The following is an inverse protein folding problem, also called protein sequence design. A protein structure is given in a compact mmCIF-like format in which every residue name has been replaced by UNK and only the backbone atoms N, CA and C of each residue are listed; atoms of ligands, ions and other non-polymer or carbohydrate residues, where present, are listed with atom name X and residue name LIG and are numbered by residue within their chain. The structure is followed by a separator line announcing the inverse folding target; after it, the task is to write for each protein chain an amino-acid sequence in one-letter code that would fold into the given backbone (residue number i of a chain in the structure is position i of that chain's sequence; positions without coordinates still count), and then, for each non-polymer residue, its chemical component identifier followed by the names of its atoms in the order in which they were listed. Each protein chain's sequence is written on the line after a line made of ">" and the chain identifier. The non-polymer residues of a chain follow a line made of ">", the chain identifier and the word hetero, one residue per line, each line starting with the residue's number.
data_IF_259370686043
#
_entry.id   IF_259370686043
#
_cell.length_a   1.000
_cell.length_b   1.000
_cell.length_c   1.000
_cell.angle_alpha   90.00
_cell.angle_beta   90.00
_cell.angle_gamma   90.00
#
_symmetry.space_group_name_H-M   'P 1'
#
loop_
_entity.id
_entity.type
_entity.pdbx_description
1 polymer ?
#
# COMPACT_ATOMS: atom_id res chain seq x y z
N UNK A 1 -0.84 19.83 2.04
CA UNK A 1 0.23 19.53 2.37
C UNK A 1 1.03 18.51 1.96
N UNK A 2 2.43 19.29 1.61
CA UNK A 2 3.43 17.75 1.54
C UNK A 2 3.46 17.10 2.80
N UNK A 3 3.87 15.65 2.04
CA UNK A 3 4.38 14.57 3.24
C UNK A 3 5.67 14.26 2.94
N UNK A 4 6.44 14.10 1.83
CA UNK A 4 7.43 13.77 1.61
C UNK A 4 7.85 14.80 -0.24
N UNK A 5 9.37 14.52 -0.67
CA UNK A 5 9.47 14.68 -1.94
C UNK A 5 8.50 14.88 -2.92
N UNK A 6 7.80 13.31 -3.06
CA UNK A 6 6.73 13.14 -4.13
C UNK A 6 5.29 12.71 -3.59
N UNK A 7 5.35 12.98 -2.44
CA UNK A 7 3.70 12.71 -1.51
C UNK A 7 2.91 13.76 -1.28
N UNK A 8 1.69 13.82 -1.53
CA UNK A 8 0.87 15.28 -1.18
C UNK A 8 -0.08 14.37 0.44
N UNK A 9 -0.47 15.09 1.38
CA UNK A 9 -1.81 14.45 2.19
C UNK A 9 -2.62 13.88 1.29
N UNK A 10 -3.05 15.20 0.35
CA UNK A 10 -4.31 14.88 -0.35
C UNK A 10 -4.44 13.57 -1.21
N UNK A 11 -3.48 12.98 -1.73
CA UNK A 11 -2.91 11.73 -2.40
C UNK A 11 -3.13 10.29 -1.31
N UNK A 12 -2.95 10.73 0.44
CA UNK A 12 -3.29 9.70 0.95
C UNK A 12 -5.10 9.78 1.85
N UNK A 13 -5.44 10.50 1.28
CA UNK A 13 -7.04 11.34 2.19
C UNK A 13 -8.05 11.05 1.27
N UNK A 14 -7.86 10.82 -0.31
CA UNK A 14 -8.69 11.03 -1.23
C UNK A 14 -9.60 9.35 -1.23
N UNK A 15 -11.12 9.59 -1.32
CA UNK A 15 -11.84 8.29 -1.43
C UNK A 15 -13.68 8.73 -1.71
N UNK A 16 -13.27 8.09 -2.79
CA UNK A 16 -14.95 8.68 -3.70
C UNK A 16 -15.95 8.01 -2.78
N UNK A 17 -15.78 7.20 -1.93
CA UNK A 17 -16.59 6.35 -0.56
C UNK A 17 -17.35 7.43 0.11
N UNK A 18 -16.24 7.94 0.41
CA UNK A 18 -16.42 9.19 1.68
C UNK A 18 -16.89 10.43 1.09
N UNK A 19 -16.43 10.64 -0.09
CA UNK A 19 -17.09 12.06 -0.83
C UNK A 19 -18.67 11.81 -1.00
N UNK A 20 -18.95 10.62 -1.52
CA UNK A 20 -20.53 10.07 -1.62
C UNK A 20 -20.96 9.92 -0.80
N UNK A 21 -20.56 9.62 0.33
CA UNK A 21 -21.62 9.45 1.55
C UNK A 21 -21.73 10.35 2.88
N UNK A 22 -20.51 11.94 2.30
CA UNK A 22 -20.50 12.50 3.21
C UNK A 22 -19.76 12.11 4.32
N UNK A 23 -18.61 11.36 4.12
CA UNK A 23 -18.22 11.12 5.65
C UNK A 23 -16.78 11.82 5.75
N UNK A 24 -16.43 12.23 6.59
CA UNK A 24 -15.16 12.87 7.04
C UNK A 24 -14.07 12.00 7.20
N UNK A 25 -12.73 12.09 6.10
CA UNK A 25 -11.93 11.45 6.64
C UNK A 25 -10.58 12.11 5.98
N UNK A 26 -10.77 12.91 7.07
CA UNK A 26 -9.74 13.96 7.90
C UNK A 26 -8.53 13.15 8.94
N UNK A 27 -7.14 12.79 8.87
CA UNK A 27 -6.16 12.50 9.69
C UNK A 27 -6.08 13.68 10.97
N UNK A 28 -6.19 12.50 12.10
CA UNK A 28 -5.29 13.80 12.84
C UNK A 28 -3.77 13.75 12.79
N UNK A 29 -3.33 14.38 13.77
CA UNK A 29 -1.95 14.84 13.66
C UNK A 29 -1.26 13.52 13.72
N UNK A 30 -1.39 12.42 14.65
CA UNK A 30 -0.47 11.61 14.58
C UNK A 30 -0.84 10.44 13.40
N UNK A 31 -1.91 10.49 12.96
CA UNK A 31 -2.01 9.77 11.66
C UNK A 31 -1.19 9.69 10.53
N UNK A 32 -1.42 12.08 10.20
CA UNK A 32 -0.24 12.43 9.28
C UNK A 32 0.83 11.90 9.49
N UNK A 33 1.69 11.62 10.85
CA UNK A 33 3.03 11.51 10.77
C UNK A 33 3.23 9.72 10.78
N UNK A 34 2.47 9.11 10.81
CA UNK A 34 2.10 7.85 10.40
C UNK A 34 2.10 7.47 8.95
N UNK A 35 1.48 8.47 8.35
CA UNK A 35 1.67 8.44 6.48
C UNK A 35 2.88 9.10 6.58
N UNK A 36 3.55 10.55 7.28
CA UNK A 36 4.84 10.58 6.68
C UNK A 36 5.85 9.44 6.62
N UNK A 37 6.25 8.44 7.40
CA UNK A 37 6.75 7.64 7.88
C UNK A 37 6.80 6.52 6.46
N UNK A 38 5.47 6.10 6.38
CA UNK A 38 5.70 4.92 5.79
C UNK A 38 5.94 6.01 4.13
N UNK A 39 5.88 7.12 3.38
CA UNK A 39 6.49 7.61 2.57
C UNK A 39 7.97 7.95 2.70
N UNK A 40 8.23 8.04 3.92
CA UNK A 40 9.94 7.92 4.13
C UNK A 40 10.58 6.72 3.91
N UNK A 41 9.87 5.85 4.51
CA UNK A 41 10.76 4.47 4.95
C UNK A 41 10.14 3.78 3.58
N UNK A 42 9.33 3.97 3.09
CA UNK A 42 8.93 2.82 1.47
C UNK A 42 8.75 3.79 0.42
N UNK A 43 8.00 4.60 0.44
CA UNK A 43 7.33 4.92 -0.34
C UNK A 43 8.16 5.60 -1.50
N UNK A 44 9.23 6.89 -0.75
CA UNK A 44 10.21 7.59 -1.60
C UNK A 44 11.46 6.49 -2.06
N UNK A 45 11.96 5.84 -1.40
CA UNK A 45 12.83 4.32 -1.95
C UNK A 45 12.19 3.65 -2.73
N UNK A 46 10.90 3.47 -2.97
CA UNK A 46 10.40 2.69 -4.12
C UNK A 46 10.21 3.07 -5.24
N UNK A 47 9.72 4.88 -5.60
CA UNK A 47 9.75 5.74 -6.14
C UNK A 47 10.95 6.00 -6.97
N UNK A 48 12.13 6.35 -6.08
CA UNK A 48 13.55 6.25 -6.75
C UNK A 48 14.43 5.30 -7.29
N UNK A 49 13.69 3.60 -7.05
CA UNK A 49 14.22 2.83 -7.55
C UNK A 49 13.51 2.55 -8.66
N UNK A 50 12.12 2.37 -8.90
CA UNK A 50 11.22 2.31 -10.22
C UNK A 50 11.85 3.70 -11.05
N UNK A 51 12.07 4.56 -10.26
CA UNK A 51 11.99 6.38 -11.27
C UNK A 51 10.71 6.34 -12.19
N UNK A 52 9.43 5.99 -11.57
CA UNK A 52 8.24 5.98 -12.08
C UNK A 52 7.14 6.77 -10.70
N UNK A 53 6.08 7.73 -11.81
CA UNK A 53 5.33 7.70 -10.53
C UNK A 53 4.34 6.41 -9.82
N UNK A 54 4.57 6.91 -8.45
CA UNK A 54 3.26 6.06 -7.39
C UNK A 54 2.11 6.46 -7.91
N UNK A 55 0.88 5.63 -7.96
CA UNK A 55 -0.32 6.02 -7.52
C UNK A 55 -0.86 5.29 -6.56
N UNK A 56 -1.34 6.18 -6.10
CA UNK A 56 -1.56 6.10 -4.43
C UNK A 56 -3.53 5.25 -4.78
N UNK A 57 -4.10 4.15 -4.34
CA UNK A 57 -5.08 3.91 -4.34
C UNK A 57 -6.04 4.19 -3.36
N UNK A 58 -5.55 3.83 -2.40
CA UNK A 58 -6.01 3.91 -0.66
C UNK A 58 -4.74 4.46 0.35
N UNK A 59 -5.10 5.32 0.96
CA UNK A 59 -4.07 5.60 2.27
C UNK A 59 -4.68 5.69 3.31
N UNK A 60 -5.17 6.95 4.22
CA UNK A 60 -6.24 6.89 5.68
C UNK A 60 -7.08 6.37 4.92
N UNK A 61 -7.86 5.85 6.09
CA UNK A 61 -9.44 5.49 6.44
C UNK A 61 -10.12 5.58 7.48
N UNK A 62 -10.44 7.03 7.85
CA UNK A 62 -11.03 7.39 9.25
C UNK A 62 -11.82 5.90 9.56
N UNK A 63 -12.13 5.61 10.94
CA UNK A 63 -12.87 4.33 11.53
C UNK A 63 -14.43 4.42 10.80
N UNK A 64 -14.56 5.99 10.99
CA UNK A 64 -16.09 6.13 10.34
C UNK A 64 -16.28 5.35 8.59
N UNK A 65 -15.30 5.81 7.40
CA UNK A 65 -14.77 5.29 6.12
C UNK A 65 -14.49 3.70 6.35
N UNK A 66 -13.95 2.97 7.36
CA UNK A 66 -13.60 1.69 7.56
C UNK A 66 -15.11 0.46 8.13
N UNK A 67 -15.97 1.45 8.60
CA UNK A 67 -17.38 0.78 8.86
C UNK A 67 -18.17 1.12 7.58
N UNK A 68 -17.98 1.81 7.04
CA UNK A 68 -18.84 2.19 6.05
C UNK A 68 -18.56 1.27 4.87
N UNK A 69 -17.16 0.79 4.43
CA UNK A 69 -17.30 -0.45 3.63
C UNK A 69 -17.04 -1.49 4.47
N UNK A 70 -17.08 -1.84 5.25
CA UNK A 70 -16.81 -3.11 5.98
C UNK A 70 -15.42 -3.45 6.40
N UNK A 71 -14.66 -2.64 6.71
CA UNK A 71 -13.53 -2.78 6.62
C UNK A 71 -13.43 -2.95 8.92
N UNK A 72 -12.98 -3.29 9.28
CA UNK A 72 -11.93 -2.88 10.76
C UNK A 72 -11.74 -1.54 11.06
N UNK A 73 -12.21 -1.22 12.20
CA UNK A 73 -11.84 -0.07 12.71
C UNK A 73 -10.11 0.18 13.10
N UNK A 74 -9.71 -1.27 13.72
CA UNK A 74 -8.28 -1.27 13.76
C UNK A 74 -7.70 -1.67 13.04
N UNK A 75 -7.97 -1.48 11.59
CA UNK A 75 -7.17 -1.47 10.37
C UNK A 75 -5.78 -0.60 10.14
N UNK A 76 -4.73 -1.14 10.01
CA UNK A 76 -3.67 0.18 10.24
C UNK A 76 -3.86 1.03 8.97
N UNK A 77 -5.05 1.07 8.35
CA UNK A 77 -5.34 2.50 7.52
C UNK A 77 -5.89 3.37 8.30
N UNK A 78 -7.06 2.61 8.93
CA UNK A 78 -7.27 3.88 10.30
C UNK A 78 -6.53 4.25 11.22
N UNK A 79 -5.11 4.55 11.16
CA UNK A 79 -4.20 4.80 11.91
C UNK A 79 -2.70 5.98 11.09
N UNK A 80 -2.75 5.64 9.73
CA UNK A 80 -2.35 6.31 8.65
C UNK A 80 -1.10 5.14 8.38
N UNK A 81 -0.68 4.23 8.92
CA UNK A 81 0.04 3.80 8.65
C UNK A 81 0.03 2.41 7.64
N UNK A 82 -0.68 2.73 6.57
CA UNK A 82 -1.04 1.47 5.33
C UNK A 82 -1.45 2.24 4.53
N UNK A 83 -0.82 2.19 3.02
CA UNK A 83 -0.80 2.55 1.63
C UNK A 83 -0.97 1.25 0.71
N UNK A 84 -2.08 1.25 -0.14
CA UNK A 84 -2.51 0.90 -1.32
C UNK A 84 -2.09 1.13 -2.22
N UNK A 85 -1.18 0.83 -3.19
CA UNK A 85 -0.77 1.61 -4.40
C UNK A 85 -0.46 0.31 -5.71
N UNK A 86 -0.14 1.40 -6.81
CA UNK A 86 0.48 0.50 -8.30
C UNK A 86 1.22 1.36 -8.48
N UNK A 87 2.35 0.54 -9.57
CA UNK A 87 3.36 1.82 -10.44
C UNK A 87 2.97 1.35 -11.88
N UNK A 88 2.05 2.30 -12.66
CA UNK A 88 2.04 1.84 -13.75
C UNK A 88 3.44 1.41 -14.59
N UNK A 89 3.24 0.17 -15.17
CA UNK A 89 4.10 -0.42 -16.77
C UNK A 89 5.24 -0.97 -15.21
N UNK A 90 4.74 -1.33 -14.61
CA UNK A 90 5.57 -2.24 -13.30
C UNK A 90 4.76 -3.37 -12.92
N UNK A 91 4.57 -4.66 -12.82
CA UNK A 91 3.89 -5.86 -12.25
C UNK A 91 4.38 -5.77 -10.87
N UNK A 92 2.80 -5.48 -10.01
CA UNK A 92 3.07 -5.64 -8.93
C UNK A 92 3.46 -6.14 -8.04
N UNK A 93 4.04 -7.82 -9.04
CA UNK A 93 4.44 -8.92 -8.15
C UNK A 93 6.43 -8.50 -8.41
N UNK A 94 6.86 -7.32 -9.16
CA UNK A 94 7.86 -7.12 -8.95
C UNK A 94 8.33 -5.93 -7.99
N UNK A 95 7.39 -5.02 -7.83
CA UNK A 95 7.10 -4.19 -6.80
C UNK A 95 7.52 -4.69 -5.28
N UNK A 96 6.84 -5.94 -5.13
CA UNK A 96 6.21 -6.77 -3.77
C UNK A 96 7.51 -6.65 -3.80
N UNK A 97 8.51 -7.97 -4.32
CA UNK A 97 9.73 -8.31 -4.50
C UNK A 97 10.28 -7.39 -4.07
N UNK A 98 11.07 -6.43 -4.03
CA UNK A 98 11.64 -5.10 -4.43
C UNK A 98 11.81 -4.55 -2.86
N UNK A 99 10.00 -4.64 -2.39
CA UNK A 99 9.97 -4.15 -1.08
C UNK A 99 11.01 -4.89 -0.10
N UNK A 100 10.20 -6.31 -0.45
CA UNK A 100 10.39 -7.54 0.81
C UNK A 100 11.88 -7.24 0.64
N UNK A 101 12.61 -7.22 -0.26
CA UNK A 101 14.44 -7.42 -0.42
C UNK A 101 15.15 -5.74 0.16
N UNK A 102 14.39 -5.21 0.35
CA UNK A 102 15.07 -3.24 0.52
C UNK A 102 14.51 -2.54 1.32
N UNK A 103 13.03 -2.86 1.85
CA UNK A 103 12.59 -1.98 3.19
C UNK A 103 12.18 -3.14 4.27
N UNK A 104 12.37 -2.02 5.47
CA UNK A 104 11.45 -2.59 6.58
C UNK A 104 10.29 -1.97 6.53
N UNK A 105 9.08 -2.84 6.65
CA UNK A 105 8.23 -3.00 7.16
C UNK A 105 6.91 -3.76 8.05
N UNK A 106 5.93 -3.21 8.41
CA UNK A 106 5.16 -4.08 9.32
C UNK A 106 4.60 -5.53 8.37
N UNK A 107 4.00 -5.20 7.35
CA UNK A 107 2.86 -5.93 6.82
C UNK A 107 3.06 -5.99 5.28
N UNK A 108 3.11 -6.51 4.49
CA UNK A 108 3.28 -6.37 2.72
C UNK A 108 2.20 -7.02 2.64
N UNK A 109 1.31 -7.08 1.02
CA UNK A 109 0.29 -8.05 1.03
C UNK A 109 0.17 -7.92 -0.38
N UNK A 110 0.92 -8.78 -1.66
CA UNK A 110 0.28 -8.89 -2.89
C UNK A 110 -1.35 -9.26 -3.03
N UNK A 111 -1.88 -7.78 -3.32
CA UNK A 111 -3.46 -8.28 -2.97
C UNK A 111 -3.89 -7.91 -4.62
N UNK A 112 -5.18 -9.09 -4.71
CA UNK A 112 -5.59 -9.72 -5.44
C UNK A 112 -4.74 -10.00 -7.10
N UNK A 113 -3.70 -11.08 -6.32
CA UNK A 113 -3.13 -11.27 -7.39
C UNK A 113 -3.45 -12.59 -8.49
N UNK A 114 -3.43 -12.33 -9.42
CA UNK A 114 -3.72 -13.22 -10.52
C UNK A 114 -2.55 -13.64 -11.64
N UNK A 115 -2.17 -15.30 -11.36
CA UNK A 115 -0.83 -15.86 -12.08
C UNK A 115 -1.23 -15.09 -13.43
N UNK A 116 -2.18 -15.04 -13.83
CA UNK A 116 -1.46 -14.42 -15.79
C UNK A 116 -2.05 -13.13 -16.16
N UNK A 117 -1.98 -12.20 -14.80
CA UNK A 117 -2.14 -11.10 -15.04
C UNK A 117 -1.82 -10.20 -14.12
N UNK A 118 -0.67 -9.88 -14.44
CA UNK A 118 0.81 -8.44 -14.11
C UNK A 118 0.32 -7.52 -13.86
N UNK A 119 -1.23 -6.98 -13.64
CA UNK A 119 -1.42 -5.48 -13.64
C UNK A 119 -2.46 -5.86 -12.79
N UNK A 120 -2.88 -7.10 -12.25
CA UNK A 120 -4.49 -7.25 -11.22
C UNK A 120 -3.66 -7.17 -10.36
N UNK A 121 -4.80 -6.47 -9.28
CA UNK A 121 -4.72 -6.03 -7.80
C UNK A 121 -3.76 -4.91 -7.53
N UNK A 122 -3.23 -4.99 -6.33
CA UNK A 122 -2.02 -3.88 -5.87
C UNK A 122 -0.86 -4.28 -4.71
N UNK A 123 -0.45 -3.38 -4.33
CA UNK A 123 0.24 -3.66 -3.47
C UNK A 123 -0.01 -3.23 -2.29
N UNK A 124 -0.41 -3.68 -1.11
CA UNK A 124 -0.56 -3.06 0.16
C UNK A 124 0.45 -3.03 0.91
N UNK A 125 0.94 -2.08 1.91
CA UNK A 125 2.44 -1.88 2.89
C UNK A 125 2.11 -1.35 3.86
N UNK A 126 2.54 -1.89 4.69
CA UNK A 126 2.35 -0.72 6.01
C UNK A 126 3.77 -0.71 6.99
N UNK A 127 4.12 0.48 7.68
CA UNK A 127 5.03 0.72 8.73
C UNK A 127 4.43 0.87 10.10
N UNK A 128 5.28 1.16 11.34
CA UNK A 128 5.31 0.96 12.25
C UNK A 128 6.05 1.64 13.17
N UNK A 129 5.99 2.52 13.27
CA UNK A 129 7.21 3.70 14.05
C UNK A 129 7.63 3.45 15.46
N UNK A 130 6.24 3.09 15.75
CA UNK A 130 6.17 2.64 17.89
C UNK A 130 6.51 1.48 18.16
N UNK A 131 6.40 0.30 17.30
CA UNK A 131 6.67 -0.56 17.41
C UNK A 131 7.16 -1.81 16.25
N UNK A 132 8.15 -3.30 16.80
CA UNK A 132 8.34 -3.48 15.77
C UNK A 132 7.88 -4.25 14.82
N UNK A 133 9.00 -3.96 13.62
CA UNK A 133 7.97 -3.98 11.74
C UNK A 133 8.16 -5.72 12.05
N UNK A 134 7.01 -6.33 12.21
CA UNK A 134 6.36 -7.68 11.74
C UNK A 134 7.83 -8.32 10.73
N UNK A 135 7.72 -7.82 9.33
CA UNK A 135 8.37 -7.53 7.98
C UNK A 135 7.40 -9.39 7.58
N UNK A 136 6.38 -9.30 7.85
CA UNK A 136 5.16 -10.15 7.41
C UNK A 136 4.77 -9.97 6.08
N UNK A 137 4.84 -11.10 5.11
CA UNK A 137 4.31 -11.45 3.71
C UNK A 137 3.08 -11.92 3.82
N UNK A 138 2.32 -11.74 3.01
CA UNK A 138 1.10 -12.27 2.50
C UNK A 138 0.74 -11.93 0.83
N UNK A 139 0.20 -13.09 0.42
CA UNK A 139 -0.34 -12.84 -1.19
C UNK A 139 -1.99 -13.26 -0.63
N UNK A 140 -3.03 -12.51 -1.58
CA UNK A 140 -4.38 -12.68 -1.05
C UNK A 140 -5.02 -13.03 -3.08
N UNK A 141 -5.37 -14.25 -2.90
CA UNK A 141 -5.96 -14.19 -4.12
C UNK A 141 -7.34 -13.54 -4.20
N UNK A 142 -8.10 -13.06 -3.18
CA UNK A 142 -9.47 -12.90 -3.59
C UNK A 142 -10.15 -13.40 -2.65
N UNK A 143 -9.57 -14.82 -2.15
CA UNK A 143 -10.62 -15.85 -1.54
C UNK A 143 -9.73 -16.28 0.23
N UNK A 144 -8.66 -16.04 -0.23
CA UNK A 144 -7.57 -17.04 1.20
C UNK A 144 -6.00 -15.86 0.78
N UNK A 145 -5.63 -16.03 2.07
CA UNK A 145 -4.20 -15.40 2.26
C UNK A 145 -3.00 -16.60 2.38
N UNK A 146 -2.41 -16.48 1.35
CA UNK A 146 -0.96 -17.45 1.62
C UNK A 146 0.30 -16.62 1.84
N UNK A 147 1.06 -17.14 2.80
CA UNK A 147 2.36 -16.77 3.30
C UNK A 147 3.23 -16.89 2.29
N UNK A 148 4.39 -15.51 1.96
CA UNK A 148 4.93 -15.21 0.97
C UNK A 148 5.04 -14.77 -0.29
N UNK A 149 5.63 -14.39 -0.86
CA UNK A 149 5.28 -14.32 -2.67
C UNK A 149 5.14 -15.26 -3.12
N UNK A 150 4.50 -15.45 -4.46
CA UNK A 150 4.99 -16.61 -5.64
C UNK A 150 5.93 -16.08 -6.48
N UNK A 151 6.12 -16.84 -7.26
CA UNK A 151 7.88 -17.31 -7.84
C UNK A 151 7.32 -15.93 -9.18
N UNK A 152 8.29 -15.33 -9.35
CA UNK A 152 8.64 -14.47 -10.23
C UNK A 152 8.95 -15.04 -11.46
N UNK A 153 8.03 -15.30 -12.59
CA UNK A 153 8.19 -15.74 -13.83
C UNK A 153 8.83 -14.18 -15.31
N UNK A 154 9.82 -14.90 -15.61
CA UNK A 154 10.52 -13.78 -16.95
C UNK A 154 10.36 -15.03 -17.78
N UNK A 155 10.29 -13.93 -19.16
CA UNK A 155 10.07 -13.96 -20.39
C UNK A 155 10.35 -13.06 -21.19
N UNK A 156 11.38 -13.26 -22.07
CA UNK A 156 12.21 -12.79 -22.66
C UNK A 156 12.48 -11.25 -22.04
N UNK A 157 13.31 -11.67 -20.95
CA UNK A 157 13.29 -10.57 -19.66
C UNK A 157 12.16 -9.74 -18.68
N UNK A 158 11.02 -9.77 -19.33
CA UNK A 158 9.91 -9.35 -18.99
C UNK A 158 9.15 -10.03 -17.39
N UNK A 159 8.97 -9.40 -16.42
CA UNK A 159 7.96 -10.33 -15.71
C UNK A 159 6.55 -10.91 -16.51
N UNK A 160 6.15 -11.67 -16.02
CA UNK A 160 5.04 -12.45 -16.90
C UNK A 160 3.99 -13.06 -15.74
N UNK A 161 4.13 -12.83 -14.49
CA UNK A 161 3.18 -13.16 -13.48
C UNK A 161 3.15 -13.73 -12.73
#
# INVERSE_FOLDING_TARGET
>A
MQLSKHFKLEEMTKSMTATRKGIDNSPGAGDIKNLENVCYEILEPVRAHFDKPITVTSGYRSEALCEAIGSKKTSQHAKGQAVDFEIAGVPNIQTAYWIQNNCDFDQLILEFYKKDDPAGGWVHVSYNEQGANRKQVLTYDGKSYENGLPDMKWKDGVVVG
#
